data_IF_159253780621
#
_entry.id   IF_159253780621
#
_cell.length_a   1.000
_cell.length_b   1.000
_cell.length_c   1.000
_cell.angle_alpha   90.00
_cell.angle_beta   90.00
_cell.angle_gamma   90.00
#
_symmetry.space_group_name_H-M   'P 1'
#
loop_
_entity.id
_entity.type
_entity.pdbx_description
1 polymer ?
#
# COMPACT_ATOMS: atom_id res chain seq x y z
N UNK A 1 -24.09 7.87 -2.57
CA UNK A 1 -22.88 8.38 -2.08
C UNK A 1 -21.68 6.87 -2.46
N UNK A 2 -20.71 7.13 -3.09
CA UNK A 2 -19.64 6.08 -3.46
C UNK A 2 -17.91 6.98 -3.88
N UNK A 3 -17.36 7.49 -3.44
CA UNK A 3 -16.22 8.16 -3.47
C UNK A 3 -15.86 7.44 -4.66
N UNK A 4 -15.78 8.19 -6.21
CA UNK A 4 -15.23 7.65 -7.43
C UNK A 4 -13.80 8.20 -7.32
N UNK A 5 -12.73 7.65 -6.64
CA UNK A 5 -11.29 8.13 -6.48
C UNK A 5 -10.92 8.18 -8.02
N UNK A 6 -10.96 9.33 -8.68
CA UNK A 6 -10.63 9.72 -10.09
C UNK A 6 -9.11 8.84 -10.68
N UNK A 7 -8.83 7.73 -11.84
CA UNK A 7 -7.81 7.45 -12.07
C UNK A 7 -6.91 8.14 -12.73
N UNK A 8 -6.11 8.97 -11.52
CA UNK A 8 -5.03 9.68 -12.46
C UNK A 8 -4.58 9.13 -13.46
N UNK A 9 -4.65 9.81 -14.84
CA UNK A 9 -3.65 9.34 -16.08
C UNK A 9 -2.17 9.96 -15.73
N UNK A 10 -1.32 8.77 -15.21
CA UNK A 10 0.24 8.84 -16.00
C UNK A 10 0.42 8.10 -16.86
N UNK A 11 0.43 8.52 -17.77
CA UNK A 11 0.77 7.42 -19.24
C UNK A 11 2.40 7.40 -19.03
N UNK A 12 2.42 6.44 -18.39
CA UNK A 12 4.14 5.69 -18.54
C UNK A 12 4.31 5.04 -19.23
N UNK A 13 5.33 5.33 -20.31
CA UNK A 13 5.26 3.72 -20.73
C UNK A 13 5.96 2.53 -20.83
N UNK A 14 5.33 1.70 -19.61
CA UNK A 14 6.00 1.19 -18.77
C UNK A 14 5.11 -0.02 -18.12
N UNK A 15 4.81 -0.96 -17.32
CA UNK A 15 4.13 -1.94 -17.15
C UNK A 15 3.99 -0.86 -15.37
N UNK A 16 2.62 -0.52 -15.36
CA UNK A 16 2.46 0.04 -13.98
C UNK A 16 2.77 -0.88 -12.64
N UNK A 17 3.42 0.26 -11.72
CA UNK A 17 4.07 -0.79 -10.64
C UNK A 17 3.10 -1.73 -10.23
N UNK A 18 3.46 -2.91 -9.87
CA UNK A 18 2.82 -3.80 -9.03
C UNK A 18 1.69 -3.60 -7.89
N UNK A 19 1.79 -2.77 -7.18
CA UNK A 19 0.83 -1.93 -6.25
C UNK A 19 0.79 -0.22 -6.29
N UNK A 20 -0.70 0.13 -6.89
CA UNK A 20 -0.92 1.03 -6.20
C UNK A 20 -0.41 1.72 -5.20
N UNK A 21 -0.66 3.17 -5.21
CA UNK A 21 -0.17 3.76 -3.90
C UNK A 21 -1.21 3.67 -2.99
N UNK A 22 -2.28 3.52 -3.36
CA UNK A 22 -3.79 3.50 -2.98
C UNK A 22 -3.38 1.61 -2.04
N UNK A 23 -3.33 0.68 -2.53
CA UNK A 23 -3.12 -0.38 -2.24
C UNK A 23 -2.16 -0.52 -0.81
N UNK A 24 -0.51 0.65 -1.34
CA UNK A 24 0.07 0.58 -0.13
C UNK A 24 -0.46 1.07 1.36
N UNK A 25 -0.98 2.40 1.02
CA UNK A 25 -2.00 3.03 2.00
C UNK A 25 -2.85 2.20 2.44
N UNK A 26 -3.93 1.55 1.98
CA UNK A 26 -4.86 0.56 2.43
C UNK A 26 -4.06 -0.53 3.63
N UNK A 27 -3.04 -0.85 3.12
CA UNK A 27 -2.01 -1.91 4.01
C UNK A 27 -1.49 -1.50 5.36
N UNK A 28 -0.77 -0.16 5.18
CA UNK A 28 -0.26 0.45 6.30
C UNK A 28 -1.80 0.82 7.62
N UNK A 29 -2.63 1.42 6.74
CA UNK A 29 -3.84 1.33 7.75
C UNK A 29 -4.05 -0.04 8.33
N UNK A 30 -4.08 -0.77 7.86
CA UNK A 30 -4.34 -2.62 8.36
C UNK A 30 -3.66 -2.65 9.18
N UNK A 31 -2.15 -1.98 9.36
CA UNK A 31 -0.91 -2.59 10.52
C UNK A 31 -1.40 -1.30 11.67
N UNK A 32 -1.89 -0.58 11.24
CA UNK A 32 -2.26 0.73 12.37
C UNK A 32 -3.33 0.61 13.23
N UNK A 33 -4.06 -0.21 12.50
CA UNK A 33 -5.18 -0.95 12.95
C UNK A 33 -4.95 -2.27 14.29
N UNK A 34 -3.82 -2.56 14.08
CA UNK A 34 -2.62 -3.35 14.71
C UNK A 34 -2.97 -5.22 14.15
N UNK A 35 -2.97 -5.48 13.20
CA UNK A 35 -3.25 -6.74 12.48
C UNK A 35 -1.71 -7.15 12.22
N UNK A 36 -1.64 -8.06 12.22
CA UNK A 36 0.04 -8.86 11.64
C UNK A 36 0.24 -8.37 10.37
N UNK A 37 1.53 -8.53 10.11
CA UNK A 37 2.00 -8.68 8.86
C UNK A 37 1.37 -9.46 7.86
N UNK A 38 1.28 -10.84 8.57
CA UNK A 38 0.96 -12.15 7.76
C UNK A 38 -0.19 -11.69 7.22
N UNK A 39 -1.48 -11.45 8.51
CA UNK A 39 -2.25 -11.31 7.55
C UNK A 39 -2.45 -10.21 6.77
N UNK A 40 -1.87 -8.80 6.86
CA UNK A 40 -1.82 -7.51 5.67
C UNK A 40 -1.56 -8.41 4.03
N UNK A 41 -0.30 -9.14 4.45
CA UNK A 41 0.18 -10.15 3.03
C UNK A 41 -0.95 -10.96 3.10
N UNK A 42 -2.28 -11.31 3.41
CA UNK A 42 -3.08 -12.68 3.18
C UNK A 42 -3.88 -11.06 2.44
N UNK A 43 -4.67 -10.16 3.28
CA UNK A 43 -5.80 -9.64 2.65
C UNK A 43 -5.17 -8.64 1.72
N UNK A 44 -3.66 -8.38 1.12
CA UNK A 44 -3.84 -6.96 0.53
C UNK A 44 -2.47 -7.86 -0.82
N UNK A 45 -2.33 -8.74 -0.84
CA UNK A 45 -1.16 -9.52 -1.92
C UNK A 45 -0.17 -8.72 -1.52
N UNK A 46 0.10 -7.95 -0.57
CA UNK A 46 1.36 -7.53 -0.12
C UNK A 46 2.67 -7.84 0.41
N UNK A 47 3.88 -8.84 -0.31
CA UNK A 47 4.85 -8.96 0.92
C UNK A 47 5.09 -8.34 2.06
N UNK A 48 5.34 -9.23 2.90
CA UNK A 48 5.79 -8.79 4.15
C UNK A 48 7.32 -7.61 3.94
N UNK A 49 8.14 -7.78 2.96
CA UNK A 49 8.84 -6.95 2.89
C UNK A 49 8.60 -5.43 2.46
N UNK A 50 7.87 -5.74 1.49
CA UNK A 50 7.51 -4.52 1.20
C UNK A 50 6.81 -4.00 2.16
N UNK A 51 5.96 -4.17 3.10
CA UNK A 51 5.12 -3.55 4.48
C UNK A 51 6.12 -3.30 5.02
N UNK A 52 7.11 -4.00 5.65
CA UNK A 52 8.43 -3.40 6.62
C UNK A 52 8.64 -2.33 6.20
N UNK A 53 9.44 -2.12 4.75
CA UNK A 53 10.28 -0.86 4.77
C UNK A 53 9.33 0.22 4.08
N UNK A 54 7.42 -0.04 3.51
CA UNK A 54 7.06 0.95 4.14
C UNK A 54 6.47 1.60 5.34
N UNK A 55 6.58 0.99 5.95
CA UNK A 55 6.31 0.88 7.54
C UNK A 55 7.55 2.32 8.27
N UNK A 56 9.05 1.27 7.97
CA UNK A 56 10.04 1.86 7.98
C UNK A 56 9.66 3.34 7.39
N UNK A 57 9.70 3.73 6.80
CA UNK A 57 9.32 5.11 5.89
C UNK A 57 8.28 5.85 6.62
N UNK A 58 7.53 5.21 6.75
CA UNK A 58 6.59 6.27 7.87
C UNK A 58 6.84 6.20 9.28
N UNK A 59 7.45 5.78 10.00
CA UNK A 59 8.32 6.44 11.37
C UNK A 59 9.09 6.86 11.48
N UNK A 60 9.84 6.72 10.69
CA UNK A 60 11.15 7.67 10.59
C UNK A 60 11.58 8.24 9.71
N UNK A 61 10.85 9.68 9.19
CA UNK A 61 11.20 10.65 8.28
C UNK A 61 12.24 11.21 8.94
N UNK A 62 13.36 11.05 8.26
CA UNK A 62 14.90 11.46 7.89
C UNK A 62 14.45 12.67 7.03
#
# INVERSE_FOLDING_TARGET
MRQKQGKSSIRVDGRPPKFSREHRKLAMDLLAQGKSYTQVERMTGISRSILVREHRKTVSPL
#
